data_IF_212987452995
#
_entry.id   IF_212987452995
#
_cell.length_a   1.000
_cell.length_b   1.000
_cell.length_c   1.000
_cell.angle_alpha   90.00
_cell.angle_beta   90.00
_cell.angle_gamma   90.00
#
_symmetry.space_group_name_H-M   'P 1'
#
loop_
_entity.id
_entity.type
_entity.pdbx_description
1 polymer ?
#
# COMPACT_ATOMS: atom_id res chain seq x y z
N UNK A 1 6.54 6.88 6.06
CA UNK A 1 7.42 7.46 6.94
C UNK A 1 9.01 7.52 5.75
N UNK A 2 8.55 8.37 4.56
CA UNK A 2 9.95 8.65 3.84
C UNK A 2 9.69 10.10 3.46
N UNK A 3 9.43 11.05 4.81
CA UNK A 3 10.18 12.57 4.50
C UNK A 3 11.06 13.15 4.28
N UNK A 4 11.88 12.07 3.03
CA UNK A 4 13.21 12.26 2.29
C UNK A 4 12.80 13.70 1.54
N UNK A 5 12.95 14.56 2.28
CA UNK A 5 12.82 15.97 1.19
C UNK A 5 14.08 16.42 0.09
N UNK A 6 14.31 17.00 -1.02
CA UNK A 6 15.20 17.07 -2.15
C UNK A 6 16.59 17.54 -1.10
N UNK A 7 16.35 18.12 -0.09
CA UNK A 7 17.30 19.06 0.80
C UNK A 7 18.23 17.73 1.15
N UNK A 8 17.71 16.80 1.82
CA UNK A 8 18.25 15.99 3.00
C UNK A 8 18.65 14.89 1.64
N UNK A 9 18.43 14.53 0.50
CA UNK A 9 19.31 13.95 -0.74
C UNK A 9 20.46 14.23 -1.38
N UNK A 10 20.38 15.89 -1.12
CA UNK A 10 22.07 16.98 -1.47
C UNK A 10 22.97 16.66 -0.28
N UNK A 11 21.98 16.59 1.39
CA UNK A 11 22.99 16.41 2.14
C UNK A 11 23.75 15.28 2.21
N UNK A 12 23.14 14.11 1.97
CA UNK A 12 23.26 12.78 1.58
C UNK A 12 24.85 12.15 0.50
N UNK A 13 24.46 13.33 -0.34
CA UNK A 13 25.08 12.68 -1.78
C UNK A 13 26.26 13.76 -1.29
N UNK A 14 26.11 14.77 -0.48
CA UNK A 14 27.67 15.72 -0.36
C UNK A 14 28.90 14.66 0.93
N UNK A 15 27.70 14.42 2.08
CA UNK A 15 28.45 13.19 2.98
C UNK A 15 29.06 12.04 2.05
N UNK A 16 28.05 11.60 1.23
CA UNK A 16 28.51 10.30 0.25
C UNK A 16 29.98 10.65 -0.34
N UNK A 17 30.23 12.23 -1.14
CA UNK A 17 30.86 12.18 -2.00
C UNK A 17 32.12 12.42 -0.87
N UNK A 18 32.17 13.20 0.15
CA UNK A 18 33.51 13.34 1.26
C UNK A 18 33.95 12.05 1.37
N UNK A 19 33.33 11.25 2.59
CA UNK A 19 33.50 10.10 2.85
C UNK A 19 33.94 8.61 1.88
N UNK A 20 33.23 8.74 0.55
CA UNK A 20 33.53 7.97 -0.39
C UNK A 20 34.55 8.29 -0.85
N UNK A 21 34.56 9.37 -1.47
CA UNK A 21 35.15 10.19 -2.83
C UNK A 21 34.20 10.57 -3.70
N UNK A 22 33.94 11.42 -4.81
CA UNK A 22 33.50 11.92 -5.93
C UNK A 22 34.01 10.91 -6.99
N UNK A 23 34.77 10.21 -7.07
CA UNK A 23 35.13 8.83 -7.96
C UNK A 23 34.76 7.74 -7.36
N UNK A 24 34.64 7.28 -6.44
CA UNK A 24 34.03 6.15 -5.81
C UNK A 24 32.40 5.92 -5.86
N UNK A 25 31.79 7.08 -5.18
CA UNK A 25 30.45 7.13 -4.94
C UNK A 25 29.50 6.25 -6.62
N UNK A 26 30.07 6.80 -7.61
CA UNK A 26 29.84 6.20 -9.03
C UNK A 26 29.61 4.94 -9.23
N UNK A 27 31.08 4.41 -9.00
CA UNK A 27 31.20 2.90 -9.26
C UNK A 27 30.48 2.53 -8.22
N UNK A 28 30.33 2.93 -6.98
CA UNK A 28 29.60 1.85 -5.68
C UNK A 28 28.22 1.56 -6.42
N UNK A 29 27.39 2.82 -6.91
CA UNK A 29 26.38 2.79 -7.68
C UNK A 29 26.44 1.58 -8.47
N UNK A 30 27.52 1.92 -9.69
CA UNK A 30 27.10 1.07 -10.66
C UNK A 30 27.01 -0.69 -10.12
N UNK A 31 27.84 -0.85 -9.14
CA UNK A 31 28.48 -2.33 -8.27
C UNK A 31 26.88 -2.48 -7.98
N UNK A 32 26.31 -1.60 -7.47
CA UNK A 32 24.88 -2.08 -6.91
C UNK A 32 24.06 -2.70 -7.71
N UNK A 33 23.65 -1.40 -8.54
CA UNK A 33 22.49 -1.27 -9.75
C UNK A 33 22.84 -3.12 -10.73
N UNK A 34 24.39 -3.15 -10.94
CA UNK A 34 24.28 -4.47 -11.31
C UNK A 34 24.11 -5.91 -10.65
N UNK A 35 24.13 -5.70 -8.97
CA UNK A 35 24.10 -6.85 -8.40
C UNK A 35 22.08 -6.76 -8.28
N UNK A 36 21.84 -5.90 -8.19
CA UNK A 36 20.30 -5.62 -8.40
C UNK A 36 19.39 -5.90 -9.68
N UNK A 37 20.08 -5.39 -10.44
CA UNK A 37 19.94 -5.97 -12.28
C UNK A 37 19.82 -7.49 -12.05
N UNK A 38 21.19 -8.14 -11.79
CA UNK A 38 21.27 -9.71 -11.91
C UNK A 38 20.11 -9.94 -11.29
N UNK A 39 20.11 -9.94 -9.81
CA UNK A 39 18.50 -10.64 -9.16
C UNK A 39 17.48 -10.70 -9.63
N UNK A 40 17.01 -9.47 -9.91
CA UNK A 40 15.91 -8.91 -11.22
C UNK A 40 15.45 -10.04 -12.28
N UNK A 41 16.80 -9.89 -13.03
CA UNK A 41 16.69 -11.30 -13.85
C UNK A 41 16.55 -12.52 -13.64
N UNK A 42 17.47 -12.78 -12.92
CA UNK A 42 17.17 -14.31 -12.09
C UNK A 42 15.85 -14.14 -11.84
N UNK A 43 15.35 -13.21 -10.83
CA UNK A 43 13.87 -13.59 -10.43
C UNK A 43 12.53 -13.59 -11.32
N UNK A 44 13.01 -12.74 -12.21
CA UNK A 44 12.28 -12.35 -14.13
C UNK A 44 12.12 -13.85 -14.37
N UNK A 45 13.38 -14.33 -14.86
CA UNK A 45 13.48 -15.96 -15.61
C UNK A 45 13.32 -17.38 -14.36
N UNK A 46 13.12 -17.00 -13.60
CA UNK A 46 12.12 -17.86 -12.37
C UNK A 46 11.41 -18.05 -12.40
N UNK A 47 10.86 -16.21 -12.46
CA UNK A 47 9.14 -16.59 -12.81
C UNK A 47 8.79 -16.73 -14.06
N UNK A 48 9.35 -16.22 -14.77
CA UNK A 48 8.77 -17.07 -16.16
C UNK A 48 9.12 -18.19 -16.88
N UNK A 49 9.78 -18.97 -15.93
CA UNK A 49 9.91 -20.92 -15.97
C UNK A 49 8.75 -21.01 -15.30
N UNK A 50 8.61 -20.57 -13.90
CA UNK A 50 7.30 -21.15 -13.10
C UNK A 50 5.79 -20.72 -13.91
N UNK A 51 5.84 -19.82 -14.47
CA UNK A 51 4.61 -19.81 -15.65
C UNK A 51 4.37 -20.70 -16.48
N UNK A 52 5.31 -20.79 -16.92
CA UNK A 52 5.35 -22.12 -17.87
C UNK A 52 5.55 -23.49 -18.50
N UNK A 53 5.37 -24.05 -16.35
CA UNK A 53 5.49 -25.27 -16.58
C UNK A 53 4.99 -25.87 -14.84
N UNK A 54 4.14 -25.38 -14.10
CA UNK A 54 3.72 -25.68 -13.12
C UNK A 54 4.30 -25.46 -11.65
N UNK A 55 3.96 -24.02 -11.10
CA UNK A 55 4.12 -24.63 -9.77
C UNK A 55 3.74 -23.13 -8.95
N UNK A 56 2.68 -22.42 -9.01
CA UNK A 56 2.46 -21.05 -8.47
C UNK A 56 2.18 -21.92 -6.64
N UNK A 57 1.53 -22.72 -6.87
CA UNK A 57 0.52 -23.37 -5.39
C UNK A 57 2.16 -23.74 -4.45
N UNK A 58 3.31 -24.31 -4.89
CA UNK A 58 4.74 -24.80 -3.87
C UNK A 58 5.28 -23.46 -3.43
N UNK A 59 4.96 -22.21 -4.16
CA UNK A 59 5.42 -20.90 -3.51
C UNK A 59 4.82 -20.58 -2.95
N UNK A 60 3.56 -20.59 -3.64
CA UNK A 60 2.46 -20.04 -2.28
C UNK A 60 2.72 -20.69 -0.74
N UNK A 61 2.64 -22.21 -1.09
CA UNK A 61 2.71 -23.19 0.14
C UNK A 61 3.90 -22.72 0.91
N UNK A 62 5.14 -22.61 0.36
CA UNK A 62 6.65 -22.16 0.97
C UNK A 62 6.84 -20.41 1.77
N UNK A 63 5.76 -19.78 0.96
CA UNK A 63 5.83 -18.47 1.51
C UNK A 63 4.53 -18.15 2.15
N UNK A 64 3.53 -19.17 2.39
CA UNK A 64 2.64 -19.44 3.59
C UNK A 64 3.39 -19.33 4.95
N UNK A 65 4.23 -20.93 4.40
CA UNK A 65 4.42 -21.77 5.47
C UNK A 65 6.04 -20.75 6.29
N UNK A 66 6.61 -19.96 5.54
CA UNK A 66 7.62 -18.93 6.11
C UNK A 66 7.04 -17.88 6.96
N UNK A 67 5.42 -17.26 6.16
CA UNK A 67 4.95 -15.94 6.92
C UNK A 67 4.36 -16.97 8.19
N UNK A 68 3.48 -18.35 8.18
CA UNK A 68 3.14 -19.18 9.15
C UNK A 68 4.37 -19.26 10.09
N UNK A 69 5.29 -19.29 9.91
CA UNK A 69 6.96 -19.87 11.30
C UNK A 69 7.22 -18.45 11.58
N UNK A 70 7.23 -17.12 10.49
CA UNK A 70 6.93 -15.94 11.18
C UNK A 70 5.95 -15.84 12.47
N UNK A 71 4.92 -15.85 12.11
CA UNK A 71 3.42 -15.63 12.79
C UNK A 71 3.64 -16.44 14.33
N UNK A 72 4.40 -17.86 13.88
CA UNK A 72 4.81 -18.82 15.62
C UNK A 72 5.71 -17.94 16.22
N UNK A 73 6.55 -17.41 15.60
CA UNK A 73 7.64 -16.57 16.51
C UNK A 73 7.36 -15.48 16.87
N UNK A 74 6.06 -14.90 16.84
CA UNK A 74 5.83 -13.48 17.31
C UNK A 74 5.42 -13.30 18.68
N UNK A 75 5.97 -12.62 19.64
CA UNK A 75 5.05 -11.94 20.88
C UNK A 75 3.77 -11.95 20.94
N UNK A 76 3.41 -12.06 21.84
CA UNK A 76 1.77 -12.02 21.69
C UNK A 76 1.00 -10.92 21.45
N UNK A 77 2.11 -9.79 21.26
CA UNK A 77 1.22 -8.39 21.08
C UNK A 77 1.53 -7.91 19.55
N UNK A 78 2.21 -8.60 18.95
CA UNK A 78 2.28 -8.98 17.38
C UNK A 78 0.91 -9.62 17.29
N UNK A 79 0.65 -10.45 17.77
CA UNK A 79 -0.34 -11.73 17.19
C UNK A 79 -1.95 -10.74 16.96
N UNK A 80 -1.60 -10.19 18.69
CA UNK A 80 -3.08 -9.10 18.50
C UNK A 80 -3.00 -8.25 17.19
N UNK A 81 -1.93 -7.68 16.71
CA UNK A 81 -1.67 -6.64 16.19
C UNK A 81 -2.31 -6.68 14.43
N UNK A 82 -1.83 -8.46 14.74
CA UNK A 82 -2.06 -9.03 13.33
C UNK A 82 -3.56 -8.78 12.78
N UNK A 83 -4.04 -9.73 14.13
CA UNK A 83 -5.67 -9.99 13.99
C UNK A 83 -6.55 -8.75 14.03
N UNK A 84 -5.72 -7.73 14.48
CA UNK A 84 -6.90 -6.48 14.47
C UNK A 84 -6.61 -5.46 12.72
N UNK A 85 -5.30 -5.89 12.33
CA UNK A 85 -4.94 -5.81 11.44
C UNK A 85 -6.03 -7.15 10.19
N UNK A 86 -6.07 -7.48 10.40
CA UNK A 86 -6.83 -9.22 9.50
C UNK A 86 -8.38 -8.72 9.40
N UNK A 87 -9.03 -8.26 10.92
CA UNK A 87 -10.40 -7.56 10.66
C UNK A 87 -10.56 -6.56 10.23
N UNK A 88 -9.52 -5.39 10.18
CA UNK A 88 -9.71 -4.31 9.67
C UNK A 88 -9.58 -4.65 7.92
N UNK A 89 -8.93 -5.25 7.61
CA UNK A 89 -8.63 -5.52 6.28
C UNK A 89 -10.03 -6.34 5.33
N UNK A 90 -10.21 -6.59 6.36
CA UNK A 90 -11.40 -7.57 6.10
C UNK A 90 -12.74 -6.54 5.98
N UNK A 91 -13.32 -5.52 6.52
CA UNK A 91 -14.07 -4.61 6.61
C UNK A 91 -13.34 -3.91 5.91
N UNK A 92 -12.52 -3.54 5.10
CA UNK A 92 -11.71 -2.68 4.04
C UNK A 92 -12.14 -2.96 2.53
N UNK A 93 -12.99 -5.02 2.58
CA UNK A 93 -12.51 -5.36 1.91
C UNK A 93 -14.28 -5.22 1.11
N UNK A 94 -15.21 -4.17 2.00
CA UNK A 94 -16.77 -4.69 1.89
C UNK A 94 -17.37 -3.46 1.27
N UNK A 95 -16.12 -2.06 1.07
CA UNK A 95 -16.94 -0.96 0.64
C UNK A 95 -17.69 -1.06 -0.46
N UNK A 96 -17.38 -1.90 -1.29
CA UNK A 96 -17.47 -1.65 -2.83
C UNK A 96 -18.68 -2.72 -3.22
N UNK A 97 -19.57 -3.69 -2.23
CA UNK A 97 -20.66 -4.17 -2.15
C UNK A 97 -21.95 -3.43 -1.97
N UNK A 98 -22.25 -2.57 -1.84
CA UNK A 98 -23.13 -1.50 -1.07
C UNK A 98 -23.10 -0.01 -2.03
N UNK A 99 -22.95 0.29 -3.33
CA UNK A 99 -23.27 1.55 -3.75
C UNK A 99 -24.42 1.22 -4.83
N UNK A 100 -25.33 0.92 -4.49
CA UNK A 100 -26.66 1.01 -5.81
C UNK A 100 -27.68 1.65 -5.03
N UNK A 101 -27.82 2.71 -4.92
CA UNK A 101 -29.20 4.13 -4.59
C UNK A 101 -30.06 3.38 -5.65
N UNK A 102 -31.42 3.38 -5.24
CA UNK A 102 -31.96 4.79 -4.79
C UNK A 102 -33.06 4.29 -3.88
N UNK A 103 -33.90 5.50 -3.68
CA UNK A 103 -35.59 5.71 -2.33
C UNK A 103 -35.14 5.76 -1.21
N UNK A 104 -35.97 6.94 -1.07
CA UNK A 104 -37.34 6.88 -0.31
C UNK A 104 -37.53 8.06 -0.32
N UNK A 105 -38.99 8.23 -1.03
CA UNK A 105 -40.27 9.12 -1.13
C UNK A 105 -40.58 9.64 0.40
N UNK A 106 -40.65 10.87 0.80
CA UNK A 106 -41.31 10.91 2.07
C UNK A 106 -42.57 12.51 1.85
N UNK A 107 -43.34 11.67 1.52
CA UNK A 107 -44.69 12.88 1.57
C UNK A 107 -45.60 12.35 2.71
N UNK A 108 -46.20 13.49 2.98
CA UNK A 108 -47.32 13.74 4.62
C UNK A 108 -46.58 14.58 5.67
N UNK A 109 -47.35 15.26 5.95
CA UNK A 109 -48.15 16.15 5.94
C UNK A 109 -47.97 17.66 7.44
N UNK A 110 -49.13 19.00 6.53
CA UNK A 110 -49.32 20.00 7.34
C UNK A 110 -49.10 20.35 8.82
N UNK A 111 -49.04 21.81 9.13
CA UNK A 111 -49.76 22.07 9.70
C UNK A 111 -48.62 23.58 10.79
N UNK A 112 -48.52 24.82 9.56
CA UNK A 112 -49.48 26.01 10.24
C UNK A 112 -48.59 27.25 11.35
N UNK A 113 -48.70 28.17 10.89
CA UNK A 113 -48.68 29.35 9.99
C UNK A 113 -47.72 30.53 10.09
N UNK A 114 -48.03 31.61 9.52
CA UNK A 114 -47.49 33.03 9.90
C UNK A 114 -46.40 33.43 8.77
N UNK A 115 -46.67 34.91 9.05
CA UNK A 115 -45.41 36.07 8.68
C UNK A 115 -45.43 35.89 7.06
N UNK A 116 -46.28 37.37 6.86
CA UNK A 116 -46.33 38.39 5.84
C UNK A 116 -44.77 38.07 4.88
N UNK A 117 -44.51 38.51 3.91
CA UNK A 117 -44.68 39.66 2.94
C UNK A 117 -44.11 39.61 1.39
N UNK A 118 -45.18 41.06 1.03
CA UNK A 118 -44.49 41.36 -0.69
C UNK A 118 -43.33 40.95 -1.37
N UNK A 119 -44.19 40.30 -2.47
CA UNK A 119 -44.14 42.00 -3.62
C UNK A 119 -43.96 41.49 -4.77
N UNK A 120 -43.75 41.27 -6.02
CA UNK A 120 -43.88 42.01 -7.64
C UNK A 120 -43.05 41.50 -8.41
N UNK A 121 -43.08 40.79 -9.01
CA UNK A 121 -43.91 40.23 -11.04
C UNK A 121 -43.61 42.01 -11.42
N UNK A 122 -42.34 41.82 -11.91
CA UNK A 122 -42.01 42.09 -13.57
C UNK A 122 -40.64 41.92 -13.64
#
# INVERSE_FOLDING_TARGET
MFDIGFWELVLIAIIGLVVLGPERLPVAIRNISRWVGAAKRMAGSVRDELEQELKLKELQDNLHKAEQAGMKDLSPELQESVDTLRQRAADVQRPYASSSTPTDSHATDLDTPSGASSTDKR
#
